data_IF_169452485737
#
_entry.id   IF_169452485737
#
_cell.length_a   1.000
_cell.length_b   1.000
_cell.length_c   1.000
_cell.angle_alpha   90.00
_cell.angle_beta   90.00
_cell.angle_gamma   90.00
#
_symmetry.space_group_name_H-M   'P 1'
#
loop_
_entity.id
_entity.type
_entity.pdbx_description
1 polymer ?
#
# COMPACT_ATOMS: atom_id res chain seq x y z
N UNK A 1 -26.90 83.38 3.07
CA UNK A 1 -28.10 82.83 2.47
C UNK A 1 -27.81 81.71 3.02
N UNK A 2 -28.00 80.87 4.18
CA UNK A 2 -29.43 80.45 4.90
C UNK A 2 -30.01 79.10 4.47
N UNK A 3 -30.73 78.52 5.97
CA UNK A 3 -31.45 77.29 5.96
C UNK A 3 -30.73 75.93 5.42
N UNK A 4 -30.90 74.52 5.95
CA UNK A 4 -31.26 74.26 7.72
C UNK A 4 -31.24 72.90 7.78
N UNK A 5 -30.82 72.20 8.90
CA UNK A 5 -30.84 70.76 9.97
C UNK A 5 -32.65 70.35 9.58
N UNK A 6 -32.71 69.30 9.71
CA UNK A 6 -33.47 67.92 10.85
C UNK A 6 -33.36 66.33 9.94
N UNK A 7 -33.00 65.97 10.67
CA UNK A 7 -33.27 64.87 11.96
C UNK A 7 -34.47 64.47 11.83
N UNK A 8 -35.28 63.17 12.35
CA UNK A 8 -35.31 62.79 13.48
C UNK A 8 -35.61 61.09 13.13
N UNK A 9 -35.39 60.20 13.91
CA UNK A 9 -35.70 59.35 14.77
C UNK A 9 -36.29 58.05 14.55
N UNK A 10 -36.40 56.91 15.21
CA UNK A 10 -36.65 55.75 15.14
C UNK A 10 -37.94 55.57 16.62
N UNK A 11 -38.61 54.41 16.80
CA UNK A 11 -38.77 53.14 17.49
C UNK A 11 -40.77 52.51 17.47
N UNK A 12 -40.50 51.42 17.96
CA UNK A 12 -40.21 50.59 18.73
C UNK A 12 -40.83 49.35 18.76
N UNK A 13 -40.47 48.28 19.44
CA UNK A 13 -41.25 47.23 20.10
C UNK A 13 -41.21 45.76 18.98
N UNK A 14 -40.96 44.42 19.72
CA UNK A 14 -41.33 43.72 21.14
C UNK A 14 -40.34 42.51 21.21
N UNK A 15 -39.80 42.17 22.33
CA UNK A 15 -39.81 41.07 23.20
C UNK A 15 -40.92 39.68 23.52
N UNK A 16 -40.40 38.37 23.43
CA UNK A 16 -40.64 37.76 24.70
C UNK A 16 -39.87 36.18 24.50
N UNK A 17 -39.34 36.72 25.60
CA UNK A 17 -39.00 34.70 26.10
C UNK A 17 -39.92 34.21 26.03
N UNK A 18 -40.03 32.10 26.12
CA UNK A 18 -40.30 31.81 27.17
C UNK A 18 -40.09 30.63 26.91
N UNK A 19 -38.79 29.44 27.89
CA UNK A 19 -38.69 28.33 27.74
C UNK A 19 -40.06 27.43 28.33
N UNK A 20 -40.42 26.27 27.81
CA UNK A 20 -41.15 25.71 28.76
C UNK A 20 -40.54 23.94 29.00
N UNK A 21 -40.21 23.51 30.01
CA UNK A 21 -40.00 22.34 30.33
C UNK A 21 -41.30 21.21 30.38
N UNK A 22 -41.02 19.84 29.70
CA UNK A 22 -42.23 18.69 29.69
C UNK A 22 -41.15 17.22 29.28
N UNK A 23 -40.56 16.69 29.38
CA UNK A 23 -40.66 15.57 30.73
C UNK A 23 -41.43 14.29 29.94
N UNK A 24 -40.20 13.04 30.09
CA UNK A 24 -40.31 11.84 29.30
C UNK A 24 -41.49 11.07 30.08
N UNK A 25 -42.24 9.81 29.69
CA UNK A 25 -42.34 8.24 30.40
C UNK A 25 -41.72 7.86 29.93
N UNK A 26 -41.24 6.57 30.31
CA UNK A 26 -40.46 5.01 29.96
C UNK A 26 -42.08 4.14 30.05
N UNK A 27 -41.96 3.30 28.96
CA UNK A 27 -42.52 1.92 29.00
C UNK A 27 -42.21 0.72 28.19
N UNK A 28 -41.68 -0.15 28.37
CA UNK A 28 -41.79 -1.73 27.56
C UNK A 28 -42.05 -2.09 26.97
N UNK A 29 -42.52 -2.80 25.95
CA UNK A 29 -42.65 -4.26 25.61
C UNK A 29 -42.48 -4.41 24.05
N UNK A 30 -42.15 -5.74 23.68
CA UNK A 30 -41.77 -6.67 22.59
C UNK A 30 -42.20 -6.69 21.43
N UNK A 31 -42.17 -6.01 20.03
CA UNK A 31 -42.73 -7.12 18.73
C UNK A 31 -41.72 -7.24 17.64
N UNK A 32 -41.31 -8.24 17.07
CA UNK A 32 -40.19 -8.75 16.37
C UNK A 32 -40.56 -8.15 14.92
N UNK A 33 -40.00 -7.49 14.28
CA UNK A 33 -39.99 -8.01 12.50
C UNK A 33 -38.63 -8.03 11.82
N UNK A 34 -37.92 -8.85 11.57
CA UNK A 34 -36.84 -8.92 11.04
C UNK A 34 -36.46 -8.24 9.48
N UNK A 35 -35.91 -7.11 9.35
CA UNK A 35 -35.48 -6.13 8.30
C UNK A 35 -34.09 -5.92 8.47
N UNK A 36 -33.20 -6.49 8.41
CA UNK A 36 -31.30 -6.40 8.44
C UNK A 36 -31.46 -5.56 7.08
N UNK A 37 -32.18 -4.03 7.04
CA UNK A 37 -31.34 -3.30 5.95
C UNK A 37 -30.39 -2.59 6.91
N UNK A 38 -29.09 -3.02 6.67
CA UNK A 38 -27.93 -2.59 7.46
C UNK A 38 -27.46 -1.32 6.76
N UNK A 39 -27.63 -0.28 7.63
CA UNK A 39 -27.09 0.95 7.54
C UNK A 39 -26.09 1.18 6.44
N UNK A 40 -26.20 2.04 5.59
CA UNK A 40 -25.09 2.46 4.79
C UNK A 40 -24.29 3.83 5.32
N UNK A 41 -23.79 3.43 6.59
CA UNK A 41 -23.53 4.83 7.47
C UNK A 41 -21.17 4.52 7.51
N UNK A 42 -21.21 2.55 7.71
CA UNK A 42 -19.76 2.44 7.91
C UNK A 42 -18.36 2.53 6.65
N UNK A 43 -18.92 3.39 5.91
CA UNK A 43 -17.82 2.95 4.86
C UNK A 43 -16.86 3.92 4.92
N UNK A 44 -16.73 5.03 5.16
CA UNK A 44 -15.76 6.09 4.93
C UNK A 44 -14.25 5.31 6.04
N UNK A 45 -14.83 4.87 7.53
CA UNK A 45 -14.24 3.90 8.02
C UNK A 45 -13.54 3.06 7.67
N UNK A 46 -14.45 2.05 6.86
CA UNK A 46 -13.84 0.53 6.60
C UNK A 46 -12.57 1.24 5.55
N UNK A 47 -12.87 2.16 4.55
CA UNK A 47 -11.74 2.26 3.53
C UNK A 47 -10.52 2.84 4.15
N UNK A 48 -10.67 3.97 5.34
CA UNK A 48 -9.15 4.13 5.51
C UNK A 48 -8.45 2.90 6.49
N UNK A 49 -9.38 1.66 7.14
CA UNK A 49 -8.58 0.63 7.78
C UNK A 49 -7.79 0.09 6.57
N UNK A 50 -8.29 -0.12 5.30
CA UNK A 50 -7.79 -1.11 4.00
C UNK A 50 -6.94 -0.04 3.64
N UNK A 51 -6.88 0.79 3.72
CA UNK A 51 -5.67 1.92 2.80
C UNK A 51 -4.59 2.15 4.88
N UNK A 52 -4.70 1.28 5.07
CA UNK A 52 -4.04 1.55 5.93
C UNK A 52 -1.80 0.93 5.97
N UNK A 53 -1.57 0.78 4.60
CA UNK A 53 -0.53 0.64 4.74
C UNK A 53 0.65 1.38 4.48
N UNK A 54 0.18 2.82 4.43
CA UNK A 54 1.17 4.29 4.48
C UNK A 54 1.31 3.96 5.75
N UNK A 55 1.03 2.98 7.15
CA UNK A 55 1.85 3.67 8.43
C UNK A 55 2.96 2.88 8.79
N UNK A 56 3.08 1.74 7.70
CA UNK A 56 4.15 0.78 7.44
C UNK A 56 5.49 0.84 6.59
N UNK A 57 5.11 2.09 5.66
CA UNK A 57 6.24 2.33 5.14
C UNK A 57 7.26 2.97 5.91
N UNK A 58 8.62 2.68 5.95
CA UNK A 58 9.74 3.66 6.20
C UNK A 58 10.25 4.79 5.50
N UNK A 59 9.30 5.62 5.78
CA UNK A 59 9.60 7.13 5.72
C UNK A 59 10.81 7.82 5.99
N UNK A 60 11.80 7.31 6.57
CA UNK A 60 13.13 7.55 6.42
C UNK A 60 14.00 7.60 5.46
N UNK A 61 13.99 6.11 5.00
CA UNK A 61 14.72 5.76 4.04
C UNK A 61 13.80 5.64 2.57
N UNK A 62 12.48 6.11 2.46
CA UNK A 62 11.94 6.52 1.30
C UNK A 62 12.89 7.44 0.13
N UNK A 63 13.23 7.10 -0.52
CA UNK A 63 13.51 8.22 -1.63
C UNK A 63 12.30 8.47 -2.54
N UNK A 64 12.30 9.52 -3.02
CA UNK A 64 11.91 10.05 -4.31
C UNK A 64 12.71 10.56 -5.57
N UNK A 65 12.95 10.20 -6.64
CA UNK A 65 13.59 10.90 -7.89
C UNK A 65 12.91 11.70 -8.62
N UNK A 66 13.79 12.36 -8.81
CA UNK A 66 13.19 14.14 -9.91
C UNK A 66 12.37 14.89 -8.93
N UNK A 67 12.04 14.68 -7.34
CA UNK A 67 11.21 16.08 -7.16
C UNK A 67 11.92 17.11 -7.00
N UNK A 68 11.03 18.00 -6.98
CA UNK A 68 11.63 19.79 -7.30
C UNK A 68 12.09 20.14 -5.99
N UNK A 69 11.17 19.40 -4.80
CA UNK A 69 11.47 20.28 -3.24
C UNK A 69 11.83 18.22 -3.08
N UNK A 70 13.10 18.70 -2.33
CA UNK A 70 13.88 17.11 -1.05
C UNK A 70 12.53 16.92 -0.16
N UNK A 71 12.43 15.35 -0.50
CA UNK A 71 11.26 15.47 0.48
C UNK A 71 9.79 15.74 0.86
N UNK A 72 9.26 16.34 -0.55
CA UNK A 72 7.88 16.21 -0.71
C UNK A 72 7.50 14.92 -1.46
N UNK A 73 8.08 14.34 -1.96
CA UNK A 73 7.48 12.81 -2.22
C UNK A 73 7.01 11.94 -0.81
N UNK A 74 7.83 12.10 0.25
CA UNK A 74 7.40 11.28 1.99
C UNK A 74 5.56 11.52 1.84
N UNK A 75 5.86 13.36 1.46
CA UNK A 75 4.42 14.02 2.01
C UNK A 75 2.52 13.25 1.32
N UNK A 76 3.15 12.93 0.31
CA UNK A 76 1.94 12.36 -0.54
C UNK A 76 1.28 10.74 0.04
N UNK A 77 2.20 10.30 1.08
CA UNK A 77 1.77 9.45 1.42
C UNK A 77 1.14 9.44 2.81
N UNK A 78 -0.16 9.58 2.90
CA UNK A 78 -0.93 9.82 4.03
C UNK A 78 -2.33 9.16 4.22
N UNK A 79 -3.21 9.51 5.35
CA UNK A 79 -4.43 8.69 5.39
C UNK A 79 -5.31 8.71 4.76
N UNK A 80 -6.11 7.62 4.55
CA UNK A 80 -7.08 7.94 3.34
C UNK A 80 -8.28 8.98 3.60
N UNK A 81 -8.59 9.38 4.42
CA UNK A 81 -8.83 10.63 4.93
C UNK A 81 -8.92 11.81 4.81
N UNK A 82 -7.50 11.90 4.29
CA UNK A 82 -6.91 13.30 4.06
C UNK A 82 -6.40 13.33 2.61
N UNK A 83 -6.97 12.54 1.99
CA UNK A 83 -6.57 12.15 0.42
C UNK A 83 -6.52 13.51 -0.44
N UNK A 84 -7.94 14.46 -0.55
CA UNK A 84 -8.67 15.19 -0.61
C UNK A 84 -7.52 16.49 -0.08
N UNK A 85 -6.63 16.54 0.36
CA UNK A 85 -5.85 17.51 0.99
C UNK A 85 -4.70 18.27 -0.28
N UNK A 86 -5.03 19.17 -0.97
CA UNK A 86 -4.00 19.45 -2.07
C UNK A 86 -3.22 20.27 -1.26
N UNK A 87 -2.63 20.65 -0.08
CA UNK A 87 -1.70 21.46 0.16
C UNK A 87 -0.66 20.72 0.21
N UNK A 88 -0.31 19.41 0.19
CA UNK A 88 0.84 18.60 0.30
C UNK A 88 1.03 18.09 -1.21
N UNK A 89 1.63 17.95 -1.49
CA UNK A 89 2.36 17.77 -3.33
C UNK A 89 3.90 16.91 -3.58
N UNK A 90 3.55 16.33 -4.21
CA UNK A 90 5.10 16.49 -4.89
C UNK A 90 5.16 16.58 -6.12
N UNK A 91 6.03 17.29 -7.04
CA UNK A 91 6.03 18.15 -8.23
C UNK A 91 6.99 17.54 -8.86
N UNK A 92 7.43 16.82 -10.36
CA UNK A 92 8.50 16.67 -10.45
C UNK A 92 9.56 18.22 -11.16
N UNK A 93 10.97 18.18 -11.18
CA UNK A 93 11.89 19.14 -11.55
C UNK A 93 11.88 19.33 -12.63
N UNK A 94 12.61 18.32 -13.54
CA UNK A 94 13.62 18.53 -14.75
C UNK A 94 12.75 18.20 -16.22
N UNK A 95 11.79 17.52 -15.92
CA UNK A 95 10.82 16.47 -16.93
C UNK A 95 9.54 16.05 -16.51
N UNK A 96 9.07 15.14 -16.82
CA UNK A 96 7.40 14.76 -16.27
C UNK A 96 7.95 13.26 -15.28
N UNK A 97 9.08 13.23 -15.51
CA UNK A 97 9.33 11.59 -14.78
C UNK A 97 9.27 11.53 -13.22
N UNK A 98 9.02 10.59 -12.80
CA UNK A 98 8.72 10.58 -11.19
C UNK A 98 9.44 9.20 -10.60
N UNK A 99 10.46 8.67 -10.08
CA UNK A 99 10.44 7.20 -9.60
C UNK A 99 10.38 7.16 -8.01
N UNK A 100 9.52 6.47 -7.37
CA UNK A 100 9.46 6.42 -6.02
C UNK A 100 9.93 5.23 -5.91
N UNK A 101 10.98 4.96 -4.80
CA UNK A 101 11.82 4.00 -4.19
C UNK A 101 11.01 3.65 -2.59
N UNK A 102 10.19 2.91 -2.00
CA UNK A 102 9.46 2.51 -1.06
C UNK A 102 9.67 1.34 -0.05
N UNK A 103 10.36 1.54 0.87
CA UNK A 103 10.91 0.81 1.60
C UNK A 103 9.66 0.38 2.36
N UNK A 104 9.27 -0.49 2.80
CA UNK A 104 8.12 -1.24 3.91
C UNK A 104 9.06 -2.09 4.85
N UNK A 105 8.43 -1.50 6.29
CA UNK A 105 9.54 -2.56 7.45
C UNK A 105 8.86 -3.97 7.60
N UNK A 106 7.81 -4.32 6.92
CA UNK A 106 7.82 -6.07 6.82
C UNK A 106 7.38 -6.09 5.76
N UNK A 107 6.79 -7.34 5.28
CA UNK A 107 6.09 -7.71 3.93
C UNK A 107 5.12 -7.28 3.97
N UNK A 108 4.52 -6.93 2.86
CA UNK A 108 2.93 -6.39 2.70
C UNK A 108 2.09 -7.27 1.34
N UNK A 109 1.29 -7.07 0.95
CA UNK A 109 0.60 -7.96 0.12
C UNK A 109 -0.21 -6.83 -0.45
N UNK A 110 -0.02 -6.21 -1.24
CA UNK A 110 -0.75 -5.16 -2.35
C UNK A 110 -1.56 -5.70 -2.95
N UNK A 111 -3.01 -5.00 -2.93
CA UNK A 111 -4.50 -5.29 -3.21
C UNK A 111 -4.94 -4.24 -4.19
N UNK A 112 -4.42 -2.50 -3.70
CA UNK A 112 -5.05 -1.60 -4.44
C UNK A 112 -4.18 -0.67 -4.77
N UNK A 113 -4.21 0.41 -5.40
CA UNK A 113 -3.55 1.61 -5.55
C UNK A 113 -4.49 2.38 -5.99
N UNK A 114 -4.16 3.95 -5.17
CA UNK A 114 -5.12 4.87 -5.50
C UNK A 114 -4.01 6.38 -5.89
N UNK A 115 -3.92 6.90 -7.15
CA UNK A 115 -3.38 8.10 -6.95
C UNK A 115 -3.94 9.09 -7.40
N UNK A 116 -4.02 10.19 -6.84
CA UNK A 116 -4.52 11.24 -7.39
C UNK A 116 -3.36 12.55 -7.79
N UNK A 117 -3.48 12.84 -9.11
CA UNK A 117 -2.73 13.44 -9.66
C UNK A 117 -3.05 15.11 -9.97
N UNK A 118 -2.09 15.88 -10.15
CA UNK A 118 -2.71 17.02 -10.80
C UNK A 118 -3.83 17.41 -11.26
N UNK A 119 -4.70 18.83 -10.99
CA UNK A 119 -5.65 19.12 -11.70
C UNK A 119 -5.95 19.52 -13.27
N UNK A 120 -4.75 19.67 -13.66
CA UNK A 120 -4.57 19.68 -15.11
C UNK A 120 -3.50 18.32 -16.25
N UNK A 121 -2.99 18.50 -16.96
CA UNK A 121 -2.59 17.98 -18.09
C UNK A 121 -1.02 17.51 -17.27
N UNK A 122 -0.94 17.51 -15.86
CA UNK A 122 0.24 17.31 -15.04
C UNK A 122 -0.07 16.12 -14.31
N UNK A 123 -1.30 15.23 -14.47
CA UNK A 123 -1.60 14.00 -14.12
C UNK A 123 -1.35 13.02 -14.39
N UNK A 124 -0.43 12.17 -13.87
CA UNK A 124 0.60 10.87 -14.70
C UNK A 124 -0.60 10.22 -15.48
N UNK A 125 -0.37 9.56 -16.25
CA UNK A 125 -0.90 8.66 -17.67
C UNK A 125 -0.11 7.63 -17.36
N UNK A 126 0.65 7.17 -17.39
CA UNK A 126 1.20 5.61 -16.70
C UNK A 126 2.02 5.29 -15.24
N UNK A 127 1.63 4.35 -14.87
CA UNK A 127 2.27 3.81 -13.67
C UNK A 127 3.01 2.57 -13.80
N UNK A 128 4.36 2.37 -13.93
CA UNK A 128 5.17 0.88 -13.82
C UNK A 128 5.08 0.26 -11.88
N UNK A 129 4.97 -0.80 -12.21
CA UNK A 129 5.52 -1.42 -10.63
C UNK A 129 6.48 -2.10 -11.07
N UNK A 130 7.37 -1.71 -9.56
CA UNK A 130 8.62 -3.10 -9.33
C UNK A 130 8.68 -3.13 -8.23
N UNK A 131 8.37 -5.10 -7.99
CA UNK A 131 8.71 -5.73 -6.48
C UNK A 131 10.23 -6.13 -6.14
N UNK A 132 10.33 -5.63 -5.17
CA UNK A 132 11.72 -6.32 -4.27
C UNK A 132 13.11 -5.73 -4.76
N UNK A 133 12.72 -4.57 -6.02
CA UNK A 133 14.17 -3.61 -6.26
C UNK A 133 14.49 -2.67 -5.64
N UNK A 134 15.58 -2.59 -4.57
CA UNK A 134 15.82 -1.28 -3.48
C UNK A 134 16.51 -0.46 -4.54
N UNK A 135 16.32 0.87 -4.08
CA UNK A 135 17.22 1.97 -4.86
C UNK A 135 17.24 1.75 -6.43
N UNK A 136 16.30 1.88 -7.06
CA UNK A 136 15.78 2.11 -8.08
C UNK A 136 16.05 3.07 -8.82
N UNK A 137 17.22 3.01 -9.61
CA UNK A 137 17.14 4.39 -10.84
C UNK A 137 16.41 4.91 -11.71
N UNK A 138 16.92 5.55 -12.76
CA UNK A 138 15.95 5.77 -14.27
C UNK A 138 16.81 4.90 -15.37
N UNK A 139 17.74 4.34 -14.89
CA UNK A 139 18.23 3.15 -15.88
C UNK A 139 17.90 1.99 -15.90
N UNK A 140 17.79 1.30 -14.17
CA UNK A 140 17.31 0.69 -13.60
C UNK A 140 15.37 0.10 -14.35
N UNK A 141 14.94 1.17 -14.67
CA UNK A 141 12.97 1.48 -15.39
C UNK A 141 13.30 0.79 -16.28
N UNK A 142 14.01 0.94 -17.04
CA UNK A 142 14.37 0.12 -18.36
C UNK A 142 14.18 -1.30 -18.62
N UNK A 143 14.30 -1.60 -17.77
CA UNK A 143 14.01 -3.32 -16.99
C UNK A 143 12.31 -3.35 -17.53
N UNK A 144 11.92 -4.70 -18.19
CA UNK A 144 10.33 -4.81 -17.79
C UNK A 144 9.60 -4.95 -16.17
N UNK A 145 8.39 -4.18 -16.31
CA UNK A 145 8.18 -4.06 -15.21
C UNK A 145 7.48 -4.74 -14.74
N UNK A 146 7.04 -5.34 -13.23
CA UNK A 146 5.87 -6.34 -12.87
C UNK A 146 4.92 -6.14 -13.44
N UNK A 147 4.40 -5.16 -13.62
CA UNK A 147 3.27 -4.70 -13.82
C UNK A 147 2.97 -3.36 -14.39
N UNK A 148 2.09 -2.96 -15.05
CA UNK A 148 1.94 -1.57 -15.74
C UNK A 148 0.49 -1.27 -16.06
N UNK A 149 0.09 0.09 -15.49
CA UNK A 149 -1.21 0.64 -15.67
C UNK A 149 -1.18 1.52 -16.35
N UNK A 150 -2.22 2.38 -17.20
CA UNK A 150 -2.45 3.39 -17.88
C UNK A 150 -3.72 3.86 -16.80
N UNK A 151 -3.41 5.17 -16.79
CA UNK A 151 -3.83 5.70 -15.45
C UNK A 151 -4.66 6.68 -16.12
N UNK A 152 -6.28 6.89 -15.78
CA UNK A 152 -7.00 8.22 -16.09
C UNK A 152 -7.05 9.37 -15.12
N UNK A 153 -7.50 10.53 -15.02
CA UNK A 153 -7.17 12.02 -14.46
C UNK A 153 -8.35 11.41 -13.14
N UNK A 154 -7.61 11.14 -12.20
CA UNK A 154 -8.29 11.04 -10.90
C UNK A 154 -8.45 12.54 -9.77
N UNK A 155 -9.16 13.23 -9.55
CA UNK A 155 -8.87 14.37 -9.18
C UNK A 155 -9.60 14.00 -7.15
N UNK A 156 -10.42 12.80 -7.33
CA UNK A 156 -11.42 12.25 -6.17
C UNK A 156 -10.87 11.03 -5.82
N UNK A 157 -9.83 10.48 -6.09
CA UNK A 157 -9.02 9.40 -5.80
C UNK A 157 -10.13 7.98 -5.68
N UNK A 158 -11.60 7.97 -6.56
CA UNK A 158 -12.60 7.09 -7.21
C UNK A 158 -11.66 6.01 -7.77
N UNK A 159 -10.65 5.73 -8.53
CA UNK A 159 -10.40 4.86 -9.28
C UNK A 159 -9.26 4.31 -8.52
N UNK A 160 -9.08 2.98 -8.50
CA UNK A 160 -8.66 2.32 -7.29
C UNK A 160 -7.84 1.41 -8.23
N UNK A 161 -6.75 1.31 -8.67
CA UNK A 161 -5.92 0.13 -10.13
C UNK A 161 -5.38 -1.17 -8.79
N UNK A 162 -6.11 -2.20 -9.45
CA UNK A 162 -5.80 -3.54 -8.81
C UNK A 162 -4.64 -4.24 -9.36
N UNK A 163 -3.09 -4.30 -8.28
CA UNK A 163 -2.04 -5.34 -9.10
C UNK A 163 -2.29 -6.11 -8.80
N UNK A 164 -2.19 -7.39 -9.81
CA UNK A 164 -2.03 -8.64 -9.59
C UNK A 164 -1.51 -9.21 -7.99
N UNK A 165 -2.39 -9.34 -7.19
CA UNK A 165 -1.95 -10.35 -6.40
C UNK A 165 -1.02 -11.50 -5.76
N UNK A 166 -1.40 -12.06 -7.28
CA UNK A 166 0.04 -13.30 -6.94
C UNK A 166 1.11 -12.57 -7.29
N UNK A 167 1.45 -11.76 -7.84
CA UNK A 167 2.77 -10.96 -8.14
C UNK A 167 2.99 -10.30 -6.63
N UNK A 168 2.10 -9.64 -6.21
CA UNK A 168 2.45 -8.40 -4.99
C UNK A 168 1.81 -8.86 -3.71
N UNK A 169 2.04 -10.22 -3.66
CA UNK A 169 1.79 -10.91 -2.08
C UNK A 169 2.90 -11.28 -1.32
N UNK A 170 4.26 -10.46 -1.29
CA UNK A 170 5.46 -10.79 -0.62
C UNK A 170 6.47 -9.05 -1.06
N UNK A 171 5.60 -7.88 -0.65
CA UNK A 171 6.51 -7.02 -1.24
C UNK A 171 7.41 -6.42 -0.18
N UNK A 172 8.42 -6.29 0.41
CA UNK A 172 9.14 -5.33 1.12
C UNK A 172 9.60 -4.54 0.63
N UNK A 173 10.07 -3.92 -0.74
CA UNK A 173 10.09 -2.83 -1.25
C UNK A 173 9.12 -2.59 -2.68
N UNK A 174 8.78 -1.53 -2.99
CA UNK A 174 7.89 -1.10 -4.37
C UNK A 174 8.46 -0.07 -4.83
N UNK A 175 9.03 -0.30 -5.49
CA UNK A 175 9.06 0.93 -6.62
C UNK A 175 8.09 1.31 -7.71
N UNK A 176 7.32 2.58 -7.81
CA UNK A 176 6.36 3.36 -8.15
C UNK A 176 7.40 3.89 -9.67
N UNK A 177 7.01 3.41 -11.02
CA UNK A 177 7.61 4.90 -11.63
C UNK A 177 6.46 5.35 -12.53
N UNK A 178 7.04 6.91 -12.26
CA UNK A 178 5.41 7.51 -13.42
C UNK A 178 6.83 8.36 -14.80
N UNK A 179 6.51 7.68 -15.93
CA UNK A 179 7.19 8.07 -17.04
C UNK A 179 7.11 9.25 -17.83
N UNK A 180 5.32 9.08 -17.58
CA UNK A 180 4.28 10.61 -18.53
C UNK A 180 3.63 10.66 -18.06
N UNK A 181 2.86 11.82 -18.41
CA UNK A 181 1.64 12.75 -17.93
C UNK A 181 0.52 12.86 -19.23
N UNK A 182 0.08 13.64 -19.00
CA UNK A 182 -0.87 13.76 -20.19
C UNK A 182 -0.63 15.25 -21.02
N UNK A 183 0.70 15.84 -20.92
CA UNK A 183 0.88 16.21 -21.74
C UNK A 183 1.84 17.83 -21.18
N UNK A 184 1.65 18.52 -20.11
CA UNK A 184 2.21 18.84 -19.12
C UNK A 184 3.88 18.64 -19.13
N UNK A 185 4.55 19.74 -19.09
CA UNK A 185 6.24 19.91 -18.60
C UNK A 185 6.77 18.79 -17.22
N UNK A 186 6.04 18.89 -16.44
CA UNK A 186 5.96 18.66 -15.45
C UNK A 186 4.24 17.55 -14.53
N UNK A 187 5.01 16.71 -13.73
CA UNK A 187 4.10 15.72 -13.17
C UNK A 187 4.00 16.40 -11.69
N UNK A 188 2.53 15.95 -11.14
CA UNK A 188 2.06 16.25 -9.97
C UNK A 188 1.57 15.23 -9.34
N UNK A 189 1.49 15.23 -8.10
CA UNK A 189 0.63 13.80 -7.31
C UNK A 189 0.88 14.60 -6.43
N UNK A 190 -0.53 14.49 -5.58
CA UNK A 190 -1.24 14.70 -4.47
C UNK A 190 -1.32 13.58 -3.54
N UNK A 191 -1.70 12.75 -3.95
CA UNK A 191 -1.52 11.59 -2.93
C UNK A 191 -1.56 10.32 -3.69
N UNK A 192 -0.65 9.21 -2.82
CA UNK A 192 -0.57 8.04 -3.21
C UNK A 192 -1.33 6.79 -1.93
N UNK A 193 -2.58 6.15 -2.41
CA UNK A 193 -3.04 5.54 -0.94
C UNK A 193 -2.45 4.16 -1.58
N UNK A 194 -1.96 3.41 -0.89
CA UNK A 194 -1.78 1.76 -0.69
C UNK A 194 -2.66 0.97 -0.27
N UNK A 195 -3.36 0.08 -0.70
CA UNK A 195 -4.49 -1.19 0.01
C UNK A 195 -3.99 -2.49 0.21
N UNK A 196 -3.74 -2.95 0.71
CA UNK A 196 -3.38 -4.43 1.40
C UNK A 196 -3.56 -5.07 2.26
N UNK A 197 -2.47 -6.15 2.83
CA UNK A 197 -2.67 -6.83 3.80
C UNK A 197 -0.90 -6.43 4.48
N UNK A 198 -0.67 -6.41 5.57
CA UNK A 198 0.37 -6.45 6.04
C UNK A 198 1.16 -7.32 6.89
N UNK A 199 1.95 -7.94 7.00
CA UNK A 199 2.60 -9.35 7.68
C UNK A 199 3.79 -9.33 8.36
N UNK A 200 3.82 -9.02 9.64
CA UNK A 200 5.16 -8.63 10.05
C UNK A 200 6.39 -9.80 8.95
N UNK A 201 7.30 -9.23 8.72
CA UNK A 201 8.51 -10.02 8.67
C UNK A 201 9.37 -10.96 9.80
N UNK A 202 8.61 -12.40 9.66
CA UNK A 202 9.13 -12.83 10.10
C UNK A 202 10.54 -13.47 9.98
N UNK A 203 11.60 -12.85 9.72
CA UNK A 203 13.06 -13.24 9.85
C UNK A 203 12.91 -14.81 10.70
N UNK A 204 12.72 -15.41 9.66
CA UNK A 204 13.12 -16.76 9.74
C UNK A 204 14.84 -17.01 9.47
N UNK A 205 15.14 -16.95 10.89
CA UNK A 205 16.93 -16.90 11.20
C UNK A 205 17.02 -18.36 10.38
N UNK A 206 17.91 -18.11 9.69
CA UNK A 206 18.47 -19.18 8.82
C UNK A 206 18.24 -20.33 9.70
N UNK A 207 17.60 -21.81 9.82
CA UNK A 207 17.91 -22.84 10.79
C UNK A 207 18.66 -23.74 9.77
N UNK A 208 20.03 -23.23 9.97
CA UNK A 208 21.20 -24.12 9.50
C UNK A 208 20.85 -25.24 9.84
N UNK A 209 19.96 -26.22 9.26
CA UNK A 209 19.63 -28.05 9.43
C UNK A 209 20.86 -28.05 8.85
N UNK A 210 21.96 -28.44 9.64
CA UNK A 210 23.48 -29.36 10.05
C UNK A 210 22.64 -30.30 10.11
N UNK A 211 22.35 -31.26 8.93
CA UNK A 211 22.40 -32.58 8.67
C UNK A 211 24.28 -33.06 9.15
N UNK A 212 24.10 -33.45 10.58
CA UNK A 212 24.98 -33.99 10.70
C UNK A 212 25.21 -34.87 10.01
N UNK A 213 25.95 -35.22 9.03
CA UNK A 213 26.80 -35.94 8.36
C UNK A 213 27.25 -36.75 9.35
N UNK A 214 27.14 -37.54 10.48
CA UNK A 214 28.39 -38.66 11.04
C UNK A 214 27.94 -39.72 10.41
N UNK A 215 28.77 -40.10 8.97
CA UNK A 215 28.65 -41.48 8.28
C UNK A 215 28.70 -42.45 9.31
N UNK A 216 27.33 -43.30 9.45
CA UNK A 216 26.97 -44.37 10.23
C UNK A 216 27.90 -45.57 9.94
N UNK A 217 29.01 -45.87 10.13
CA UNK A 217 29.78 -46.61 9.67
C UNK A 217 28.69 -48.43 9.94
N UNK A 218 27.62 -48.29 10.12
CA UNK A 218 26.81 -49.86 9.98
C UNK A 218 26.18 -50.21 8.96
N UNK A 219 26.06 -49.59 7.55
CA UNK A 219 25.46 -49.80 6.70
C UNK A 219 26.25 -50.11 5.47
N UNK A 220 27.64 -50.46 5.54
CA UNK A 220 28.20 -50.85 4.72
C UNK A 220 28.11 -52.81 5.18
N UNK A 221 27.42 -53.36 4.86
CA UNK A 221 27.10 -54.74 4.93
C UNK A 221 27.54 -55.20 3.42
N UNK A 222 29.05 -55.89 3.38
CA UNK A 222 29.82 -56.23 2.27
C UNK A 222 28.96 -57.52 1.97
N UNK A 223 28.30 -57.41 1.15
CA UNK A 223 27.40 -59.14 0.38
C UNK A 223 28.23 -59.27 -0.43
N UNK A 224 29.82 -60.01 0.10
CA UNK A 224 30.48 -60.49 -1.09
C UNK A 224 31.34 -61.88 -0.51
N UNK A 225 30.84 -62.43 0.64
CA UNK A 225 31.35 -63.59 0.88
C UNK A 225 30.35 -64.41 1.83
N UNK A 226 28.85 -64.36 1.21
CA UNK A 226 28.17 -65.48 1.59
C UNK A 226 27.35 -65.75 0.31
N UNK A 227 28.15 -66.68 -0.37
CA UNK A 227 27.47 -66.90 -1.67
C UNK A 227 28.71 -68.21 -2.44
N UNK A 228 28.84 -69.39 -1.87
CA UNK A 228 28.66 -70.60 -2.14
C UNK A 228 29.35 -70.83 -3.51
N UNK A 229 30.53 -71.55 -3.16
CA UNK A 229 31.12 -72.27 -3.95
C UNK A 229 31.30 -73.54 -3.38
N UNK A 230 30.01 -74.16 -3.29
CA UNK A 230 30.11 -75.47 -3.84
C UNK A 230 30.16 -75.37 -5.25
N UNK A 231 31.67 -76.18 -5.23
CA UNK A 231 31.98 -77.17 -6.71
C UNK A 231 33.70 -77.91 -6.10
N UNK A 232 33.88 -79.05 -6.25
CA UNK A 232 34.88 -79.77 -6.78
C UNK A 232 35.66 -80.64 -5.84
N UNK A 233 35.71 -81.64 -5.85
CA UNK A 233 36.68 -81.95 -4.58
C UNK A 233 37.80 -82.49 -5.94
N UNK A 234 39.38 -81.68 -5.69
CA UNK A 234 40.48 -82.66 -6.37
C UNK A 234 41.09 -82.99 -5.79
N UNK A 235 41.23 -84.45 -5.51
CA UNK A 235 42.45 -84.86 -5.32
C UNK A 235 43.74 -84.90 -5.79
N UNK A 236 44.91 -84.03 -5.76
CA UNK A 236 45.90 -84.06 -6.09
C UNK A 236 46.93 -84.40 -4.90
N UNK A 237 47.26 -85.76 -4.78
CA UNK A 237 48.69 -86.41 -4.17
C UNK A 237 49.79 -86.11 -5.06
N UNK A 238 50.90 -85.74 -4.56
CA UNK A 238 52.10 -86.58 -5.18
C UNK A 238 53.65 -86.08 -4.53
N UNK A 239 54.43 -86.92 -3.54
CA UNK A 239 56.03 -87.20 -3.65
C UNK A 239 56.59 -86.21 -3.27
#
# INVERSE_FOLDING_TARGET
MNHTLNSERAPPAASASTDFLLKMPHGHSHGGDCSDEAANTDQPLEMGIEYSLYEKIDLDNLECLNEELEGSGKRVFRPYEDRLDTTQFVKSDCDEELLFNIPFTGNIKLKGIIIIGGNDDSHPNKMRLFKNRPKMTFDDVLVKADQEFELSPDYRGEIEYSPKVVTFSSVYHLSIHFPTNFGADNTYIHYIGLRGEFSEAHYHGVTICNYEARPNVTDHKNKLYDSIRNAGVLKITFI
#
